data_IF_640519651858
#
_entry.id   IF_640519651858
#
_cell.length_a   1.000
_cell.length_b   1.000
_cell.length_c   1.000
_cell.angle_alpha   90.00
_cell.angle_beta   90.00
_cell.angle_gamma   90.00
#
_symmetry.space_group_name_H-M   'P 1'
#
loop_
_entity.id
_entity.type
_entity.pdbx_description
1 polymer ?
#
# COMPACT_ATOMS: atom_id res chain seq x y z
N UNK A 1 19.17 -8.40 14.09
CA UNK A 1 18.65 -9.84 14.25
C UNK A 1 16.65 -9.46 14.07
N UNK A 2 16.46 -11.06 13.79
CA UNK A 2 14.84 -11.33 14.17
C UNK A 2 14.46 -10.98 12.86
N UNK A 3 15.14 -10.34 11.90
CA UNK A 3 14.44 -10.08 10.31
C UNK A 3 14.49 -11.05 9.93
N UNK A 4 14.06 -11.01 8.80
CA UNK A 4 13.68 -12.36 7.87
C UNK A 4 13.38 -11.49 6.48
N UNK A 5 13.80 -11.78 5.11
CA UNK A 5 13.74 -11.61 3.80
C UNK A 5 13.34 -12.03 3.00
N UNK A 6 12.38 -11.97 2.34
CA UNK A 6 11.62 -12.84 1.17
C UNK A 6 11.34 -12.08 -0.16
N UNK A 7 12.03 -12.48 -0.61
CA UNK A 7 12.29 -11.84 -2.18
C UNK A 7 11.67 -12.75 -3.22
N UNK A 8 10.18 -12.28 -4.04
CA UNK A 8 9.77 -13.10 -4.89
C UNK A 8 10.03 -12.09 -6.10
N UNK A 9 10.90 -13.43 -6.94
CA UNK A 9 11.74 -12.64 -8.43
C UNK A 9 10.38 -12.61 -9.00
N UNK A 10 10.57 -11.34 -9.65
CA UNK A 10 9.67 -10.56 -10.83
C UNK A 10 9.72 -11.70 -12.22
N UNK A 11 8.63 -11.40 -12.52
CA UNK A 11 8.29 -11.98 -14.22
C UNK A 11 9.01 -11.55 -15.04
N UNK A 12 10.05 -12.51 -15.79
CA UNK A 12 10.77 -11.95 -17.31
C UNK A 12 9.55 -11.63 -18.23
N UNK A 13 9.38 -10.53 -18.48
CA UNK A 13 9.04 -10.16 -19.25
C UNK A 13 9.70 -8.62 -20.20
N UNK A 14 9.44 -8.58 -21.24
CA UNK A 14 10.16 -7.01 -22.24
C UNK A 14 9.91 -5.87 -21.65
N UNK A 15 8.27 -5.81 -21.34
CA UNK A 15 7.64 -4.65 -20.85
C UNK A 15 6.42 -5.14 -19.98
N UNK A 16 6.45 -4.64 -18.52
CA UNK A 16 5.73 -4.95 -17.67
C UNK A 16 3.84 -4.36 -18.16
N UNK A 17 3.90 -3.94 -19.09
CA UNK A 17 2.63 -3.70 -19.67
C UNK A 17 1.83 -5.80 -19.86
N UNK A 18 2.63 -6.84 -20.35
CA UNK A 18 2.34 -7.16 -20.93
C UNK A 18 1.99 -8.22 -19.98
N UNK A 19 2.46 -8.00 -18.33
CA UNK A 19 2.00 -8.63 -17.52
C UNK A 19 2.04 -7.58 -16.26
N UNK A 20 0.86 -6.86 -16.43
CA UNK A 20 0.96 -5.66 -15.04
C UNK A 20 0.19 -6.46 -13.86
N UNK A 21 -0.10 -8.03 -13.66
CA UNK A 21 -0.34 -8.39 -12.40
C UNK A 21 0.88 -9.18 -11.65
N UNK A 22 2.47 -8.71 -12.64
CA UNK A 22 3.74 -8.99 -12.08
C UNK A 22 3.40 -10.27 -11.22
N UNK A 23 4.14 -10.11 -9.63
CA UNK A 23 4.33 -11.37 -8.87
C UNK A 23 3.77 -11.31 -7.66
N UNK A 24 2.40 -10.07 -7.95
CA UNK A 24 1.46 -9.66 -6.83
C UNK A 24 0.78 -10.74 -5.76
N UNK A 25 0.29 -11.89 -7.02
CA UNK A 25 -0.59 -12.88 -6.22
C UNK A 25 0.56 -13.96 -5.37
N UNK A 26 2.16 -14.38 -6.19
CA UNK A 26 2.98 -14.72 -4.92
C UNK A 26 3.16 -14.17 -3.54
N UNK A 27 3.50 -13.12 -4.21
CA UNK A 27 3.81 -12.15 -2.85
C UNK A 27 2.66 -12.39 -1.94
N UNK A 28 1.25 -12.16 -1.77
CA UNK A 28 0.07 -12.55 -1.27
C UNK A 28 0.09 -13.86 -0.65
N UNK A 29 0.21 -14.68 -1.38
CA UNK A 29 0.46 -16.10 -1.11
C UNK A 29 1.08 -16.63 -0.35
N UNK A 30 2.82 -15.90 -0.28
CA UNK A 30 3.50 -16.05 0.55
C UNK A 30 3.22 -15.36 1.75
N UNK A 31 2.77 -14.19 2.67
CA UNK A 31 2.45 -13.70 3.08
C UNK A 31 1.45 -14.19 3.87
N UNK A 32 -0.03 -14.22 2.94
CA UNK A 32 -0.64 -15.66 3.53
C UNK A 32 -0.17 -16.89 4.34
N UNK A 33 0.49 -17.64 3.85
CA UNK A 33 1.62 -18.66 4.35
C UNK A 33 2.02 -18.12 5.73
N UNK A 34 2.59 -16.82 5.74
CA UNK A 34 3.52 -16.49 6.48
C UNK A 34 2.86 -16.72 8.05
N UNK A 35 1.29 -15.97 7.75
CA UNK A 35 0.50 -15.72 8.98
C UNK A 35 0.23 -17.22 9.91
N UNK A 36 0.26 -18.51 8.75
CA UNK A 36 0.36 -19.20 9.68
C UNK A 36 0.91 -20.39 10.78
N UNK A 37 2.54 -19.30 10.50
CA UNK A 37 3.44 -19.95 11.83
C UNK A 37 3.50 -19.08 12.71
N UNK A 38 2.75 -17.61 13.04
CA UNK A 38 2.38 -17.02 14.08
C UNK A 38 3.74 -16.89 14.72
N UNK A 39 5.24 -16.09 13.64
CA UNK A 39 5.85 -16.02 13.67
C UNK A 39 6.61 -14.93 13.90
N UNK A 40 5.69 -13.39 13.11
CA UNK A 40 6.07 -12.05 13.03
C UNK A 40 4.80 -12.02 13.78
N UNK A 41 5.25 -10.03 14.56
CA UNK A 41 4.90 -9.48 15.46
C UNK A 41 4.17 -8.47 13.91
N UNK A 42 5.35 -8.08 13.07
CA UNK A 42 5.30 -7.09 12.18
C UNK A 42 5.75 -7.68 10.76
N UNK A 43 4.77 -7.05 9.50
CA UNK A 43 4.93 -7.71 8.55
C UNK A 43 4.75 -6.66 7.38
N UNK A 44 6.11 -6.06 6.23
CA UNK A 44 6.24 -5.18 5.62
C UNK A 44 6.21 -5.97 4.21
N UNK A 45 5.01 -5.45 3.47
CA UNK A 45 5.08 -5.72 2.18
C UNK A 45 4.70 -4.65 1.18
N UNK A 46 5.30 -4.82 -0.28
CA UNK A 46 5.73 -4.20 -1.42
C UNK A 46 4.93 -4.89 -2.46
N UNK A 47 4.33 -3.76 -3.04
CA UNK A 47 3.13 -4.63 -4.44
C UNK A 47 3.85 -3.55 -5.32
N UNK A 48 4.11 -3.86 -6.01
CA UNK A 48 5.53 -2.80 -7.04
C UNK A 48 4.62 -2.12 -8.38
N UNK A 49 3.17 -3.19 -8.72
CA UNK A 49 2.72 -3.13 -10.02
C UNK A 49 2.25 -1.79 -10.41
N UNK A 50 1.51 -0.70 -9.53
CA UNK A 50 1.07 0.09 -9.92
C UNK A 50 2.24 1.64 -10.02
N UNK A 51 3.24 1.48 -9.70
CA UNK A 51 4.19 2.19 -10.00
C UNK A 51 5.21 1.75 -11.41
N UNK A 52 5.90 0.42 -11.76
CA UNK A 52 6.18 -0.10 -12.74
C UNK A 52 5.49 -0.43 -13.94
N UNK A 53 3.96 -0.52 -13.69
CA UNK A 53 3.23 -0.31 -15.15
C UNK A 53 2.93 0.97 -14.72
N UNK A 54 3.24 1.73 -14.26
CA UNK A 54 2.83 3.50 -14.30
C UNK A 54 3.83 3.72 -15.30
N UNK A 55 4.79 3.28 -15.07
CA UNK A 55 6.07 4.23 -15.91
C UNK A 55 6.16 3.64 -17.09
N UNK A 56 5.12 2.77 -17.92
CA UNK A 56 5.02 2.19 -19.37
C UNK A 56 4.20 3.41 -19.98
N UNK A 57 3.35 4.09 -19.19
CA UNK A 57 2.49 5.02 -19.71
C UNK A 57 1.57 4.31 -20.03
N UNK A 58 1.01 3.07 -20.70
CA UNK A 58 0.21 2.52 -20.82
C UNK A 58 -0.88 2.36 -19.75
N UNK A 59 -2.39 3.32 -19.56
CA UNK A 59 -3.56 3.46 -18.86
C UNK A 59 -4.27 1.68 -18.93
N UNK A 60 -4.41 1.06 -19.95
CA UNK A 60 -5.20 0.09 -20.21
C UNK A 60 -3.97 -1.14 -19.28
N UNK A 61 -2.93 -1.05 -19.57
CA UNK A 61 -2.02 -2.40 -18.38
C UNK A 61 -2.32 -1.81 -17.28
N UNK A 62 -1.85 0.02 -16.29
CA UNK A 62 -1.64 0.26 -15.06
C UNK A 62 -3.34 -0.21 -14.58
N UNK A 63 -4.26 -0.04 -15.45
CA UNK A 63 -5.77 -0.09 -14.61
C UNK A 63 -5.37 -1.46 -14.18
N UNK A 64 -5.39 -2.83 -14.94
CA UNK A 64 -5.20 -4.23 -14.56
C UNK A 64 -4.16 -4.29 -13.51
N UNK A 65 -2.97 -3.60 -13.38
CA UNK A 65 -2.26 -3.53 -12.56
C UNK A 65 -2.86 -2.92 -11.02
N UNK A 66 -3.51 -2.16 -10.68
CA UNK A 66 -4.15 -1.69 -9.66
C UNK A 66 -5.41 -2.76 -9.50
N UNK A 67 -5.88 -3.03 -10.48
CA UNK A 67 -7.58 -4.15 -10.17
C UNK A 67 -6.40 -5.60 -9.51
N UNK A 68 -5.01 -6.02 -10.09
CA UNK A 68 -4.16 -6.96 -9.61
C UNK A 68 -4.20 -6.99 -8.03
N UNK A 69 -3.47 -5.22 -7.11
CA UNK A 69 -3.53 -5.15 -6.15
C UNK A 69 -4.65 -5.26 -5.81
N UNK A 70 -5.84 -4.83 -6.30
CA UNK A 70 -7.21 -4.71 -5.14
C UNK A 70 -7.62 -6.09 -5.07
N UNK A 71 -7.50 -7.21 -5.76
CA UNK A 71 -7.54 -8.72 -5.64
C UNK A 71 -6.73 -9.21 -5.10
N UNK A 72 -5.67 -8.93 -4.46
CA UNK A 72 -4.35 -9.31 -3.46
C UNK A 72 -4.80 -8.91 -2.16
N UNK A 73 -5.47 -7.51 -2.15
CA UNK A 73 -5.97 -7.02 -1.03
C UNK A 73 -7.22 -7.69 -0.48
N UNK A 74 -8.16 -7.75 -1.42
CA UNK A 74 -9.16 -8.63 -1.50
C UNK A 74 -8.97 -10.01 -0.35
N UNK A 75 -7.95 -10.75 -0.60
CA UNK A 75 -7.53 -11.66 -0.20
C UNK A 75 -6.68 -11.49 1.31
N UNK A 76 -5.68 -10.59 0.91
CA UNK A 76 -5.05 -10.30 2.47
C UNK A 76 -5.52 -9.98 3.87
N UNK A 77 -6.25 -9.07 3.20
CA UNK A 77 -7.46 -8.25 4.37
C UNK A 77 -7.68 -9.14 5.33
N UNK A 78 -8.86 -10.31 4.57
CA UNK A 78 -9.60 -11.25 5.53
C UNK A 78 -8.80 -11.91 6.15
N UNK A 79 -7.86 -12.52 5.68
CA UNK A 79 -6.80 -13.12 6.49
C UNK A 79 -5.93 -13.02 7.52
N UNK A 80 -5.56 -11.38 7.19
CA UNK A 80 -5.22 -11.09 8.56
C UNK A 80 -5.58 -10.71 9.64
N UNK A 81 -7.11 -10.04 9.26
CA UNK A 81 -8.04 -10.14 10.48
C UNK A 81 -8.38 -11.65 10.90
N UNK A 82 -8.90 -12.51 10.05
CA UNK A 82 -9.11 -13.75 10.82
C UNK A 82 -8.01 -14.34 12.17
N UNK A 83 -6.33 -14.05 11.78
CA UNK A 83 -5.24 -13.86 12.63
C UNK A 83 -5.41 -12.85 13.34
N UNK A 84 -6.30 -12.63 13.26
CA UNK A 84 -6.37 -11.51 15.60
C UNK A 84 -5.66 -10.15 14.67
N UNK A 85 -5.07 -10.12 13.50
CA UNK A 85 -4.16 -8.73 13.45
C UNK A 85 -4.76 -7.49 12.84
N UNK A 86 -4.05 -6.54 12.26
CA UNK A 86 -4.98 -5.11 11.67
C UNK A 86 -3.71 -4.85 10.43
N UNK A 87 -4.12 -3.88 9.62
CA UNK A 87 -3.54 -3.53 8.82
C UNK A 87 -3.27 -1.94 8.38
N UNK A 88 -2.50 -1.56 7.97
CA UNK A 88 -1.89 -0.18 7.06
C UNK A 88 -1.49 -0.33 5.99
N UNK A 89 -2.47 0.39 5.20
CA UNK A 89 -2.43 0.45 3.97
C UNK A 89 -2.06 1.89 3.44
N UNK A 90 -0.66 1.94 2.49
CA UNK A 90 -0.08 3.18 2.18
C UNK A 90 0.73 3.31 0.95
N UNK A 91 1.00 3.98 0.29
CA UNK A 91 2.08 4.43 -0.44
C UNK A 91 2.63 4.87 -0.18
N UNK A 92 3.85 4.94 -0.89
CA UNK A 92 5.42 5.52 -1.51
C UNK A 92 5.15 7.06 -1.82
N UNK A 93 4.78 6.94 -3.04
CA UNK A 93 4.06 7.90 -3.23
C UNK A 93 2.96 7.74 -4.41
N UNK A 94 2.76 8.44 -5.32
CA UNK A 94 1.80 8.43 -6.68
C UNK A 94 2.58 8.32 -7.88
N UNK A 95 1.81 7.49 -8.98
CA UNK A 95 2.15 7.97 -9.88
C UNK A 95 0.67 7.31 -11.23
N UNK A 96 0.29 5.95 -10.51
CA UNK A 96 -0.77 5.20 -11.27
C UNK A 96 -2.09 5.90 -11.99
N UNK A 97 -2.20 7.21 -10.91
CA UNK A 97 -3.48 7.89 -10.87
C UNK A 97 -3.11 9.28 -11.91
N UNK A 98 -2.11 9.05 -12.32
CA UNK A 98 -1.95 10.61 -12.86
C UNK A 98 -0.90 10.17 -14.48
N UNK A 99 -1.55 9.47 -15.57
CA UNK A 99 -1.02 8.80 -16.44
C UNK A 99 -1.01 9.88 -17.73
N UNK A 100 -1.72 10.70 -17.62
CA UNK A 100 -1.81 11.87 -18.25
C UNK A 100 -1.72 13.34 -18.35
N UNK A 101 -1.01 14.36 -18.46
CA UNK A 101 -0.74 15.33 -18.43
C UNK A 101 -2.45 16.37 -18.73
N UNK A 102 -3.01 17.07 -18.00
CA UNK A 102 -3.85 17.40 -17.77
C UNK A 102 -3.92 19.01 -18.54
N UNK A 103 -2.98 19.48 -18.65
CA UNK A 103 -3.00 20.73 -19.87
C UNK A 103 -2.53 19.92 -21.56
N UNK A 104 -1.82 19.01 -21.35
CA UNK A 104 -1.09 18.61 -22.64
C UNK A 104 -1.92 17.41 -23.21
N UNK A 105 -2.61 16.44 -22.84
CA UNK A 105 -2.89 14.98 -22.95
C UNK A 105 -1.77 14.48 -23.41
N UNK A 106 -0.36 14.65 -22.99
CA UNK A 106 0.60 13.73 -23.30
C UNK A 106 0.30 12.52 -22.24
N UNK A 107 1.15 11.27 -22.62
CA UNK A 107 1.56 10.63 -21.38
C UNK A 107 2.31 10.57 -20.50
N UNK A 108 1.88 10.74 -19.46
CA UNK A 108 2.94 10.82 -18.05
C UNK A 108 3.69 9.35 -17.41
N UNK A 109 4.59 9.61 -17.69
CA UNK A 109 5.15 8.10 -16.58
C UNK A 109 5.93 8.44 -15.75
N UNK A 110 5.80 10.42 -15.27
CA UNK A 110 6.90 9.94 -13.68
C UNK A 110 5.86 10.05 -12.65
N UNK A 111 6.32 9.81 -11.93
CA UNK A 111 6.27 10.39 -10.52
C UNK A 111 4.85 11.48 -9.97
N UNK A 112 3.83 11.09 -9.32
CA UNK A 112 2.81 12.51 -9.19
C UNK A 112 3.56 13.41 -7.91
N UNK A 113 2.78 14.34 -7.64
CA UNK A 113 3.24 15.18 -6.28
C UNK A 113 1.79 14.52 -5.15
N UNK A 114 1.15 13.82 -5.70
CA UNK A 114 -0.34 13.51 -4.98
C UNK A 114 -0.34 13.13 -3.35
N UNK A 115 -1.27 13.61 -3.01
CA UNK A 115 -1.16 12.73 -1.43
C UNK A 115 -1.79 11.25 -1.13
N UNK A 116 -0.53 10.51 -0.42
CA UNK A 116 -0.97 8.66 -0.26
C UNK A 116 -2.11 8.48 0.18
N UNK A 117 -2.81 6.97 0.04
CA UNK A 117 -3.90 7.06 1.07
C UNK A 117 -2.87 6.44 2.77
N UNK A 118 -3.37 6.55 3.58
CA UNK A 118 -3.34 6.01 4.90
C UNK A 118 -4.20 5.30 5.42
N UNK A 119 -4.79 4.11 5.02
CA UNK A 119 -5.79 3.03 5.95
C UNK A 119 -5.17 2.41 6.94
N UNK A 120 -6.34 2.42 8.09
CA UNK A 120 -6.27 1.37 9.08
C UNK A 120 -7.49 0.40 9.12
N UNK A 121 -7.39 -0.81 8.38
CA UNK A 121 -8.11 -2.08 8.64
C UNK A 121 -7.61 -2.68 9.83
N UNK A 122 -8.79 -2.78 10.52
CA UNK A 122 -9.28 -3.63 11.74
C UNK A 122 -10.39 -4.43 12.25
N UNK A 123 -10.74 -4.95 12.51
CA UNK A 123 -12.12 -5.99 13.26
C UNK A 123 -12.73 -5.05 14.07
N UNK A 124 -12.29 -3.64 15.10
CA UNK A 124 -12.78 -3.09 15.92
C UNK A 124 -13.17 -1.70 15.61
N UNK A 125 -12.64 -1.05 14.42
CA UNK A 125 -12.49 0.16 13.50
C UNK A 125 -13.75 0.28 12.43
N UNK A 126 -14.70 0.35 13.04
CA UNK A 126 -15.62 0.85 11.80
C UNK A 126 -16.57 2.19 11.53
N UNK A 127 -15.31 3.09 11.45
CA UNK A 127 -15.99 4.73 11.35
C UNK A 127 -16.71 4.57 9.75
N UNK A 128 -17.78 4.98 10.00
CA UNK A 128 -18.67 5.11 9.11
C UNK A 128 -18.43 6.53 8.61
N UNK A 129 -17.27 6.55 7.49
CA UNK A 129 -17.15 7.96 6.85
C UNK A 129 -17.53 7.69 5.75
N UNK A 130 -18.76 8.84 5.26
CA UNK A 130 -19.01 8.96 4.14
C UNK A 130 -18.38 9.25 3.11
N UNK A 131 -18.60 8.14 2.21
CA UNK A 131 -17.94 8.51 0.78
C UNK A 131 -17.26 9.69 0.50
N UNK A 132 -16.23 10.29 -0.01
CA UNK A 132 -15.50 11.92 -0.25
C UNK A 132 -15.91 12.08 -1.10
N UNK A 133 -17.28 12.76 -1.73
CA UNK A 133 -17.84 13.14 -2.34
C UNK A 133 -17.10 13.93 -3.60
N UNK A 134 -16.26 14.75 -2.78
CA UNK A 134 -15.03 15.50 -3.62
C UNK A 134 -13.55 15.30 -3.41
N UNK A 135 -12.64 14.85 -4.21
CA UNK A 135 -11.46 14.51 -4.22
C UNK A 135 -10.51 15.99 -3.75
N UNK A 136 -11.10 16.98 -4.01
CA UNK A 136 -10.56 18.39 -2.89
C UNK A 136 -10.63 18.46 -2.08
N UNK A 137 -12.35 18.03 -1.05
CA UNK A 137 -11.91 17.96 -0.03
C UNK A 137 -10.93 17.32 1.33
N UNK A 138 -10.21 16.54 0.54
CA UNK A 138 -9.30 15.41 0.71
C UNK A 138 -8.05 16.86 1.52
N UNK A 139 -8.36 16.53 3.31
CA UNK A 139 -7.27 17.20 4.11
C UNK A 139 -6.28 16.28 3.89
N UNK A 140 -4.52 16.28 3.69
CA UNK A 140 -3.72 15.95 3.53
C UNK A 140 -3.29 16.47 5.24
N UNK A 141 -3.76 15.28 6.41
CA UNK A 141 -3.11 15.18 7.60
C UNK A 141 -2.54 14.33 8.05
N UNK A 142 -1.18 14.08 7.52
CA UNK A 142 -0.20 13.30 8.26
C UNK A 142 1.25 13.36 6.95
N UNK A 143 2.53 12.80 7.37
CA UNK A 143 3.60 12.54 6.19
C UNK A 143 3.70 11.24 6.40
N UNK A 144 4.67 10.63 5.16
CA UNK A 144 4.87 9.25 5.64
C UNK A 144 6.18 9.41 6.95
N UNK A 145 6.79 10.37 7.47
CA UNK A 145 7.76 9.84 8.49
C UNK A 145 6.45 9.43 9.97
N UNK A 146 5.02 9.67 9.67
CA UNK A 146 4.34 9.27 10.86
C UNK A 146 3.88 7.88 10.64
N UNK A 147 3.99 7.34 9.36
CA UNK A 147 3.85 6.29 9.62
C UNK A 147 4.40 5.23 10.27
N UNK A 148 5.89 5.05 10.70
CA UNK A 148 6.66 3.95 11.92
C UNK A 148 6.30 4.47 13.17
N UNK A 149 6.09 5.64 13.65
CA UNK A 149 5.39 6.02 14.90
C UNK A 149 4.10 5.38 14.87
N UNK A 150 2.94 5.50 13.79
CA UNK A 150 1.57 4.98 14.05
C UNK A 150 2.18 3.10 14.34
N UNK A 151 3.04 2.82 13.66
CA UNK A 151 2.89 1.31 13.86
C UNK A 151 4.00 1.03 15.07
N UNK A 152 4.68 1.30 15.34
CA UNK A 152 5.09 1.55 17.40
C UNK A 152 4.17 1.51 17.60
N UNK A 153 3.15 2.37 17.77
CA UNK A 153 2.05 2.79 19.21
C UNK A 153 0.90 1.53 18.72
N UNK A 154 0.99 0.83 17.37
CA UNK A 154 0.12 -0.43 17.40
C UNK A 154 1.03 -1.09 18.20
N UNK A 155 2.03 -1.52 17.92
CA UNK A 155 2.81 -2.75 18.77
C UNK A 155 3.00 -2.85 20.08
N UNK A 156 2.25 -1.27 20.83
CA UNK A 156 2.72 -0.79 22.20
C UNK A 156 4.20 -0.61 22.03
N UNK A 157 4.73 -0.33 21.17
CA UNK A 157 6.47 -0.20 21.68
C UNK A 157 6.33 1.50 21.60
N UNK A 158 7.61 1.79 22.34
CA UNK A 158 8.49 3.27 22.45
C UNK A 158 8.85 3.59 21.47
N UNK A 159 8.04 5.24 21.12
CA UNK A 159 8.58 5.56 20.22
C UNK A 159 10.46 6.07 20.22
N UNK A 160 11.67 5.85 19.26
CA UNK A 160 12.48 6.19 19.49
C UNK A 160 12.95 7.71 19.75
N UNK A 161 13.69 8.88 20.19
CA UNK A 161 14.11 10.32 20.33
C UNK A 161 14.32 10.71 18.79
N UNK A 162 14.74 10.14 17.96
CA UNK A 162 15.41 10.43 16.57
C UNK A 162 14.15 10.52 15.73
N UNK A 163 13.02 9.70 15.76
CA UNK A 163 11.49 9.79 15.29
C UNK A 163 10.97 10.75 15.72
N UNK A 164 11.41 12.09 14.63
CA UNK A 164 10.42 13.48 15.09
C UNK A 164 8.97 13.15 14.06
N UNK A 165 8.54 12.15 13.67
CA UNK A 165 6.85 11.93 13.09
C UNK A 165 6.32 11.92 14.29
N UNK A 166 5.04 11.86 14.07
CA UNK A 166 3.72 11.35 15.29
C UNK A 166 2.97 10.38 14.87
N UNK A 167 2.44 9.95 15.73
CA UNK A 167 1.43 8.32 15.69
C UNK A 167 -0.02 9.56 14.89
N UNK A 168 -0.40 9.11 13.53
CA UNK A 168 -1.47 9.18 13.40
C UNK A 168 -2.64 8.20 13.78
N UNK A 169 -2.33 7.54 14.56
CA UNK A 169 -3.46 6.19 15.47
C UNK A 169 -4.50 7.50 16.23
N UNK A 170 -4.40 8.46 16.87
CA UNK A 170 -5.88 8.97 17.41
C UNK A 170 -6.55 9.68 16.11
N UNK A 171 -6.17 9.77 15.09
CA UNK A 171 -7.36 10.34 13.69
C UNK A 171 -7.75 9.24 12.90
N UNK A 172 -7.19 8.16 13.44
CA UNK A 172 -7.43 7.03 12.54
C UNK A 172 -8.86 6.06 13.74
N UNK A 173 -7.55 6.31 14.47
CA UNK A 173 -9.05 5.11 15.64
C UNK A 173 -10.59 6.18 16.21
#
# INVERSE_FOLDING_TARGET
PGEDRVIVPSLTVENFADAPEMSAKEITAKVISTLKENKYAFILVNYANADIVGHTGNENATIRAAEAIDDCLGKLIPAILMAGGCLLITADHGNAEELKNNLTGETNTEHSINPVPFWFVTAENHKNIPPIADPEEIKVTGLLSDVAPTVLELLNLQKSKEMTGESLLPLLK
#
